data_IF_713501896647
#
_entry.id   IF_713501896647
#
_cell.length_a   1.000
_cell.length_b   1.000
_cell.length_c   1.000
_cell.angle_alpha   90.00
_cell.angle_beta   90.00
_cell.angle_gamma   90.00
#
_symmetry.space_group_name_H-M   'P 1'
#
loop_
_entity.id
_entity.type
_entity.pdbx_description
1 polymer ?
#
# COMPACT_ATOMS: atom_id res chain seq x y z
N UNK A 1 19.42 -19.90 10.08
CA UNK A 1 18.69 -20.00 8.52
C UNK A 1 16.92 -20.21 9.44
N UNK A 2 16.06 -19.26 9.53
CA UNK A 2 14.65 -19.46 9.90
C UNK A 2 13.71 -19.62 8.61
N UNK A 3 12.81 -20.88 8.98
CA UNK A 3 12.53 -21.21 8.09
C UNK A 3 10.88 -20.71 8.40
N UNK A 4 10.60 -19.92 7.02
CA UNK A 4 9.48 -18.96 7.17
C UNK A 4 8.07 -20.25 6.73
N UNK A 5 7.00 -19.93 7.83
CA UNK A 5 6.07 -20.57 7.31
C UNK A 5 4.65 -19.93 6.02
N UNK A 6 5.00 -19.99 4.69
CA UNK A 6 4.17 -19.62 4.12
C UNK A 6 4.47 -20.71 2.85
N UNK A 7 4.18 -21.97 3.54
CA UNK A 7 4.12 -23.77 2.51
C UNK A 7 2.65 -23.15 2.11
N UNK A 8 2.72 -22.24 0.57
CA UNK A 8 1.63 -22.51 -0.24
C UNK A 8 2.00 -23.84 -0.68
N UNK A 9 0.82 -24.69 -0.31
CA UNK A 9 0.37 -25.63 -0.50
C UNK A 9 0.21 -25.77 -2.13
N UNK A 10 1.30 -25.99 -2.84
CA UNK A 10 1.26 -26.10 -3.78
C UNK A 10 0.24 -27.49 -4.75
N UNK A 11 -0.60 -26.58 -5.62
CA UNK A 11 -1.69 -27.47 -6.19
C UNK A 11 -1.57 -28.67 -6.90
N UNK A 12 -1.78 -29.78 -6.18
CA UNK A 12 -1.26 -31.27 -6.35
C UNK A 12 -1.48 -31.47 -8.33
N UNK A 13 -0.56 -31.28 -8.93
CA UNK A 13 -0.86 -31.54 -10.56
C UNK A 13 -0.96 -32.79 -10.95
N UNK A 14 -1.73 -33.41 -11.93
CA UNK A 14 -1.57 -34.64 -13.02
C UNK A 14 -0.18 -35.07 -13.69
N UNK A 15 0.26 -36.05 -13.37
CA UNK A 15 1.95 -35.94 -13.99
C UNK A 15 1.14 -36.05 -15.68
N UNK A 16 0.71 -36.16 -16.00
CA UNK A 16 0.29 -36.42 -17.50
C UNK A 16 0.41 -35.46 -18.04
N UNK A 17 -0.84 -34.27 -17.52
CA UNK A 17 -1.69 -33.08 -18.48
C UNK A 17 -0.83 -32.22 -17.88
N UNK A 18 -0.33 -32.48 -16.83
CA UNK A 18 0.47 -31.22 -16.10
C UNK A 18 -0.29 -29.90 -15.17
N UNK A 19 -1.70 -30.61 -15.26
CA UNK A 19 -2.55 -29.62 -15.15
C UNK A 19 -3.38 -29.84 -13.09
N UNK A 20 -3.87 -28.80 -12.78
CA UNK A 20 -4.05 -28.71 -11.11
C UNK A 20 -5.34 -30.09 -11.17
N UNK A 21 -5.27 -30.82 -10.33
CA UNK A 21 -6.39 -31.66 -10.10
C UNK A 21 -7.26 -31.00 -9.40
N UNK A 22 -8.25 -31.42 -9.81
CA UNK A 22 -9.24 -30.87 -9.26
C UNK A 22 -9.84 -31.64 -7.97
N UNK A 23 -10.70 -30.47 -7.37
CA UNK A 23 -11.05 -31.39 -5.64
C UNK A 23 -11.12 -32.61 -5.48
N UNK A 24 -12.07 -33.08 -6.49
CA UNK A 24 -12.87 -34.03 -6.49
C UNK A 24 -11.67 -35.63 -7.37
N UNK A 25 -10.78 -35.23 -8.20
CA UNK A 25 -9.47 -35.44 -8.44
C UNK A 25 -8.29 -35.90 -7.31
N UNK A 26 -8.58 -35.16 -6.26
CA UNK A 26 -7.39 -35.43 -5.33
C UNK A 26 -7.46 -36.48 -4.58
N UNK A 27 -8.04 -37.35 -4.33
CA UNK A 27 -8.29 -38.51 -4.28
C UNK A 27 -8.65 -39.59 -4.74
N UNK A 28 -8.73 -39.08 -6.35
CA UNK A 28 -8.79 -40.36 -7.21
C UNK A 28 -7.36 -41.27 -7.58
N UNK A 29 -7.43 -42.62 -7.39
CA UNK A 29 -5.97 -43.19 -7.52
C UNK A 29 -6.72 -44.54 -8.50
N UNK A 30 -6.54 -44.26 -9.73
CA UNK A 30 -7.17 -45.36 -10.90
C UNK A 30 -7.07 -47.06 -10.70
N UNK A 31 -5.57 -46.70 -9.95
CA UNK A 31 -4.55 -47.92 -10.14
C UNK A 31 -4.38 -48.13 -8.46
N UNK A 32 -4.31 -49.68 -8.24
CA UNK A 32 -3.89 -50.14 -7.08
C UNK A 32 -2.36 -50.18 -6.80
N UNK A 33 -1.55 -49.21 -8.02
CA UNK A 33 0.16 -49.07 -6.98
C UNK A 33 0.13 -47.37 -6.56
N UNK A 34 -1.31 -46.74 -6.77
CA UNK A 34 -0.89 -45.59 -6.31
C UNK A 34 -0.72 -44.17 -6.98
N UNK A 35 -0.39 -44.91 -8.52
CA UNK A 35 -0.36 -43.52 -9.15
C UNK A 35 -1.54 -42.69 -9.37
N UNK A 36 -1.56 -41.57 -9.02
CA UNK A 36 -2.66 -40.36 -9.48
C UNK A 36 -2.13 -40.11 -10.36
N UNK A 37 -3.29 -39.54 -11.37
CA UNK A 37 -4.21 -38.73 -12.74
C UNK A 37 -5.40 -38.54 -12.81
N UNK A 38 -5.59 -37.51 -13.42
CA UNK A 38 -6.35 -36.78 -13.51
C UNK A 38 -7.52 -37.93 -13.77
N UNK A 39 -8.85 -37.24 -13.51
CA UNK A 39 -10.06 -38.36 -14.56
C UNK A 39 -9.98 -38.45 -16.21
N UNK A 40 -9.68 -37.31 -16.44
CA UNK A 40 -9.84 -37.00 -18.12
C UNK A 40 -8.65 -38.04 -18.56
N UNK A 41 -7.14 -37.73 -17.88
CA UNK A 41 -6.19 -38.62 -18.35
C UNK A 41 -6.28 -40.18 -18.64
N UNK A 42 -7.15 -40.55 -17.24
CA UNK A 42 -7.38 -42.05 -17.37
C UNK A 42 -8.38 -42.73 -17.83
N UNK A 43 -9.73 -41.96 -18.50
CA UNK A 43 -10.61 -42.02 -19.48
C UNK A 43 -9.92 -42.00 -20.52
N UNK A 44 -9.20 -41.02 -21.41
CA UNK A 44 -8.27 -41.31 -22.45
C UNK A 44 -7.23 -42.51 -22.61
N UNK A 45 -6.91 -43.02 -21.90
CA UNK A 45 -5.78 -44.09 -21.32
C UNK A 45 -7.10 -45.64 -21.67
N UNK A 46 -8.21 -45.67 -20.92
CA UNK A 46 -9.05 -46.60 -21.22
C UNK A 46 -9.44 -46.56 -22.18
N UNK A 47 -9.26 -45.73 -23.21
CA UNK A 47 -10.67 -45.72 -24.26
C UNK A 47 -9.84 -45.62 -25.54
N UNK A 48 -8.65 -44.65 -25.76
CA UNK A 48 -7.93 -44.56 -26.76
C UNK A 48 -6.51 -44.80 -26.51
N UNK A 49 -6.49 -45.38 -25.86
CA UNK A 49 -4.51 -46.39 -25.70
C UNK A 49 -4.86 -47.37 -25.37
N UNK A 50 -4.15 -48.31 -24.29
CA UNK A 50 -3.79 -49.62 -24.24
C UNK A 50 -4.39 -49.93 -22.88
N UNK A 51 -5.17 -48.94 -22.45
CA UNK A 51 -5.77 -49.19 -20.83
C UNK A 51 -5.12 -49.68 -19.74
N UNK A 52 -3.07 -49.33 -20.14
CA UNK A 52 -2.55 -49.79 -18.55
C UNK A 52 -2.02 -48.69 -18.09
N UNK A 53 -1.93 -48.60 -16.49
CA UNK A 53 -0.99 -48.03 -15.70
C UNK A 53 0.39 -47.42 -16.33
N UNK A 54 0.40 -45.89 -16.54
CA UNK A 54 1.44 -45.83 -16.75
C UNK A 54 2.76 -45.93 -16.10
N UNK A 55 2.39 -45.98 -14.70
CA UNK A 55 3.73 -46.19 -13.55
C UNK A 55 4.01 -48.00 -13.94
N UNK A 56 2.85 -48.72 -13.78
CA UNK A 56 3.07 -50.02 -13.26
C UNK A 56 2.92 -51.22 -14.25
N UNK A 57 2.38 -50.58 -15.32
CA UNK A 57 1.84 -51.31 -16.58
C UNK A 57 0.91 -52.44 -16.34
N UNK A 58 -0.22 -51.96 -15.26
CA UNK A 58 -1.04 -53.43 -14.54
C UNK A 58 -2.12 -52.54 -15.36
N UNK A 59 -3.05 -53.27 -16.30
CA UNK A 59 -4.72 -53.08 -16.80
C UNK A 59 -5.26 -52.31 -15.51
N UNK A 60 -6.04 -51.07 -15.34
CA UNK A 60 -6.68 -50.61 -14.21
C UNK A 60 -7.85 -51.60 -14.03
N UNK A 61 -8.19 -51.96 -12.68
CA UNK A 61 -9.10 -52.36 -12.34
C UNK A 61 -10.74 -52.04 -13.10
N UNK A 62 -11.55 -52.68 -13.15
CA UNK A 62 -12.61 -52.49 -13.54
C UNK A 62 -13.52 -51.59 -13.11
N UNK A 63 -13.54 -51.48 -11.50
CA UNK A 63 -13.88 -50.48 -10.84
C UNK A 63 -13.06 -49.78 -9.82
N UNK A 64 -12.42 -48.29 -10.22
CA UNK A 64 -11.28 -47.64 -9.79
C UNK A 64 -10.76 -48.04 -8.00
N UNK A 65 -9.33 -48.49 -7.79
CA UNK A 65 -8.98 -49.41 -6.86
C UNK A 65 -9.47 -48.48 -5.76
N UNK A 66 -9.28 -47.10 -5.23
CA UNK A 66 -10.24 -46.20 -4.36
C UNK A 66 -10.54 -44.97 -4.97
N UNK A 67 -11.98 -45.11 -5.07
CA UNK A 67 -13.00 -44.03 -5.28
C UNK A 67 -13.23 -43.78 -3.49
N UNK A 68 -13.03 -42.97 -2.81
CA UNK A 68 -13.49 -42.00 -1.85
C UNK A 68 -13.56 -40.45 -2.10
N UNK A 69 -15.36 -40.26 -2.84
CA UNK A 69 -15.85 -39.43 -2.85
C UNK A 69 -15.19 -38.53 -1.52
N UNK A 70 -15.03 -37.16 -1.41
CA UNK A 70 -15.46 -36.15 -0.23
C UNK A 70 -16.53 -36.64 0.46
N UNK A 71 -17.01 -36.84 1.64
CA UNK A 71 -17.87 -36.46 2.22
C UNK A 71 -18.50 -35.21 2.05
N UNK A 72 -19.82 -35.37 1.86
CA UNK A 72 -20.50 -33.98 1.95
C UNK A 72 -19.94 -32.83 2.92
N UNK A 73 -19.87 -33.73 4.11
CA UNK A 73 -19.14 -33.05 5.26
C UNK A 73 -17.77 -32.51 5.39
N UNK A 74 -16.60 -32.99 4.23
CA UNK A 74 -15.33 -32.73 4.04
C UNK A 74 -15.71 -31.25 2.91
N UNK A 75 -16.55 -31.63 1.74
CA UNK A 75 -16.25 -30.69 0.91
C UNK A 75 -17.44 -29.32 1.49
N UNK A 76 -18.24 -29.45 2.84
CA UNK A 76 -18.53 -28.44 3.07
C UNK A 76 -17.53 -27.69 4.23
N UNK A 77 -16.93 -28.31 4.59
CA UNK A 77 -15.61 -28.06 5.21
C UNK A 77 -14.54 -26.85 4.66
N UNK A 78 -14.08 -27.74 3.42
CA UNK A 78 -12.91 -27.21 2.60
C UNK A 78 -13.74 -25.58 1.97
N UNK A 79 -15.21 -25.74 1.90
CA UNK A 79 -15.94 -24.58 1.03
C UNK A 79 -15.72 -23.61 2.33
N UNK A 80 -16.26 -23.84 3.74
CA UNK A 80 -15.86 -22.71 4.86
C UNK A 80 -14.92 -22.52 5.03
N UNK A 81 -13.73 -22.97 5.08
CA UNK A 81 -12.75 -22.78 4.99
C UNK A 81 -12.21 -21.86 4.40
N UNK A 82 -12.25 -22.06 2.95
CA UNK A 82 -11.95 -21.49 1.92
C UNK A 82 -12.42 -19.57 2.06
N UNK A 83 -13.52 -19.36 2.37
CA UNK A 83 -14.93 -18.46 2.73
C UNK A 83 -14.03 -17.90 4.09
N UNK A 84 -13.44 -18.51 4.62
CA UNK A 84 -13.32 -18.39 5.98
C UNK A 84 -12.06 -17.47 5.80
N UNK A 85 -11.18 -18.35 5.01
CA UNK A 85 -9.69 -17.83 4.99
C UNK A 85 -9.67 -16.26 3.89
N UNK A 86 -10.53 -16.07 2.67
CA UNK A 86 -11.05 -14.87 2.14
C UNK A 86 -11.59 -13.86 3.15
N UNK A 87 -12.63 -14.41 3.75
CA UNK A 87 -12.88 -13.03 4.84
C UNK A 87 -11.86 -12.39 6.13
N UNK A 88 -11.19 -13.30 6.28
CA UNK A 88 -9.66 -12.88 6.69
C UNK A 88 -8.99 -12.26 6.15
N UNK A 89 -8.74 -12.72 5.39
CA UNK A 89 -8.25 -11.69 4.35
C UNK A 89 -8.67 -10.41 4.38
N UNK A 90 -9.84 -10.33 3.65
CA UNK A 90 -10.63 -8.96 3.83
C UNK A 90 -10.60 -7.90 4.89
N UNK A 91 -10.35 -8.79 6.18
CA UNK A 91 -10.63 -8.28 7.34
C UNK A 91 -9.47 -7.24 7.51
N UNK A 92 -7.99 -8.21 7.26
CA UNK A 92 -6.78 -7.57 7.62
C UNK A 92 -6.27 -6.53 6.84
N UNK A 93 -6.96 -6.67 5.71
CA UNK A 93 -6.63 -5.13 4.87
C UNK A 93 -7.81 -4.37 5.20
N UNK A 94 -8.72 -4.01 5.95
CA UNK A 94 -9.64 -3.18 6.23
C UNK A 94 -8.87 -2.65 7.92
N UNK A 95 -8.88 -3.76 8.56
CA UNK A 95 -7.88 -3.40 9.79
C UNK A 95 -6.36 -2.62 9.60
N UNK A 96 -5.62 -2.60 8.43
CA UNK A 96 -4.45 -2.37 8.23
C UNK A 96 -4.81 -0.91 7.71
N UNK A 97 -5.99 -0.47 6.68
CA UNK A 97 -6.24 0.83 6.39
C UNK A 97 -6.90 1.65 7.26
N UNK A 98 -7.49 1.12 8.86
CA UNK A 98 -8.16 2.04 9.60
C UNK A 98 -6.68 2.63 10.05
N UNK A 99 -5.69 2.06 10.34
CA UNK A 99 -4.46 2.69 10.92
C UNK A 99 -3.58 3.34 10.03
N UNK A 100 -4.16 3.66 8.54
CA UNK A 100 -3.91 4.63 7.85
C UNK A 100 -4.02 6.45 7.95
N UNK A 101 -5.19 6.32 8.86
CA UNK A 101 -5.86 7.36 8.95
C UNK A 101 -5.34 8.30 9.44
N UNK A 102 -4.93 8.24 10.72
CA UNK A 102 -3.42 8.81 11.46
C UNK A 102 -2.37 9.23 10.47
N UNK A 103 -1.78 8.43 10.34
CA UNK A 103 -0.50 8.67 9.23
C UNK A 103 -0.35 9.40 8.40
N UNK A 104 0.73 9.75 8.45
CA UNK A 104 0.81 11.79 7.71
C UNK A 104 2.30 10.91 6.51
N UNK A 105 2.53 11.46 5.69
CA UNK A 105 3.38 10.67 4.70
C UNK A 105 4.08 11.87 4.12
N UNK A 106 5.15 12.15 4.26
CA UNK A 106 6.07 13.26 3.93
C UNK A 106 6.32 13.06 2.36
N UNK A 107 5.79 14.37 1.70
CA UNK A 107 5.84 14.46 0.18
C UNK A 107 7.34 15.13 -0.51
N UNK A 108 7.94 14.65 -1.11
CA UNK A 108 9.22 15.47 -1.60
C UNK A 108 8.85 16.69 -2.01
N UNK A 109 8.03 16.75 -3.13
CA UNK A 109 7.71 17.89 -4.49
C UNK A 109 6.77 19.15 -2.96
N UNK A 110 6.90 18.57 -1.90
CA UNK A 110 5.73 19.58 -1.68
C UNK A 110 6.06 20.09 -0.25
N UNK A 111 6.31 21.88 -0.35
CA UNK A 111 6.79 22.55 0.73
C UNK A 111 5.47 22.98 1.75
N UNK A 112 5.66 23.09 2.83
CA UNK A 112 5.06 23.47 3.57
C UNK A 112 5.44 25.01 4.54
N UNK A 113 4.74 25.93 4.41
CA UNK A 113 5.71 27.21 4.66
C UNK A 113 4.42 27.68 6.23
N UNK A 114 5.12 28.28 7.19
CA UNK A 114 4.69 28.90 8.18
C UNK A 114 5.24 30.43 8.50
N UNK A 115 4.25 31.07 9.08
CA UNK A 115 4.77 32.56 9.46
C UNK A 115 5.01 33.63 8.04
N UNK A 116 3.43 33.05 7.50
CA UNK A 116 3.16 34.30 6.10
C UNK A 116 1.80 35.21 6.98
N UNK A 117 2.91 36.46 6.35
CA UNK A 117 1.93 37.42 6.87
C UNK A 117 0.37 37.43 6.30
N UNK A 118 -0.54 38.04 6.53
CA UNK A 118 -2.24 38.08 5.91
C UNK A 118 -2.08 38.47 4.26
N UNK A 119 -1.15 39.51 4.23
CA UNK A 119 -0.84 40.05 3.15
C UNK A 119 -0.45 39.01 1.74
N UNK A 120 0.74 38.22 2.40
CA UNK A 120 1.30 37.15 1.59
C UNK A 120 0.67 36.25 1.42
N UNK A 121 -0.63 35.86 2.36
CA UNK A 121 -1.49 34.51 2.31
C UNK A 121 -2.99 34.72 1.44
N UNK A 122 -1.88 34.78 0.24
CA UNK A 122 -2.77 34.66 -1.49
C UNK A 122 -2.17 33.33 -2.29
N UNK A 123 -3.01 32.60 -2.77
CA UNK A 123 -2.47 31.51 -3.60
C UNK A 123 -1.52 32.21 -4.95
N UNK A 124 -2.26 33.51 -5.42
CA UNK A 124 -1.78 33.94 -6.73
C UNK A 124 -0.30 35.26 -6.68
N UNK A 125 -0.06 35.38 -5.48
CA UNK A 125 0.80 36.27 -4.92
C UNK A 125 1.84 35.31 -4.58
N UNK A 126 1.96 34.12 -4.20
CA UNK A 126 2.81 33.21 -3.58
C UNK A 126 3.20 32.30 -4.99
N UNK A 127 2.29 32.21 -6.32
CA UNK A 127 2.73 31.64 -7.58
C UNK A 127 3.97 33.10 -8.20
N UNK A 128 3.89 33.62 -7.38
CA UNK A 128 4.60 35.13 -8.90
C UNK A 128 5.83 34.95 -8.79
N UNK A 129 6.57 35.29 -9.32
CA UNK A 129 8.12 34.90 -9.89
C UNK A 129 8.87 35.37 -8.64
N UNK A 130 8.58 36.60 -7.75
CA UNK A 130 8.96 37.29 -6.69
C UNK A 130 9.18 36.89 -5.35
N UNK A 131 8.09 35.44 -5.35
CA UNK A 131 8.10 34.45 -4.08
C UNK A 131 8.22 33.17 -4.31
N UNK A 132 7.61 32.36 -4.56
CA UNK A 132 7.41 30.64 -4.72
C UNK A 132 7.96 30.47 -6.14
N UNK A 133 7.43 31.19 -7.49
CA UNK A 133 7.41 31.13 -8.80
C UNK A 133 8.69 31.29 -9.21
N UNK A 134 9.65 31.58 -8.85
CA UNK A 134 11.02 31.51 -8.73
C UNK A 134 11.69 29.86 -9.02
N UNK A 135 11.28 29.61 -8.06
CA UNK A 135 12.16 28.22 -7.68
C UNK A 135 11.81 26.99 -8.50
N UNK A 136 10.56 27.63 -9.83
CA UNK A 136 10.49 26.22 -10.89
C UNK A 136 8.28 26.54 -10.66
N UNK A 137 7.88 25.68 -11.67
CA UNK A 137 6.85 25.45 -12.22
C UNK A 137 5.64 25.03 -10.55
N UNK A 138 4.91 25.56 -10.31
CA UNK A 138 4.15 25.49 -9.40
C UNK A 138 2.26 24.34 -9.81
N UNK A 139 2.51 23.44 -9.42
CA UNK A 139 1.60 22.89 -9.67
C UNK A 139 -0.14 23.53 -8.66
N UNK A 140 0.41 23.61 -7.76
CA UNK A 140 -0.70 24.27 -6.61
C UNK A 140 -0.29 25.01 -5.55
N UNK A 141 -1.32 25.83 -4.64
CA UNK A 141 -0.74 26.52 -3.54
C UNK A 141 -2.07 26.65 -2.68
N UNK A 142 -2.05 26.08 -1.56
CA UNK A 142 -2.82 25.74 -0.47
C UNK A 142 -3.35 26.69 0.23
N UNK A 143 -3.37 27.86 0.92
CA UNK A 143 -3.38 28.66 2.21
C UNK A 143 -4.29 27.96 3.38
N UNK A 144 -3.60 28.05 4.34
CA UNK A 144 -4.63 27.43 5.82
C UNK A 144 -4.42 28.80 6.51
N UNK A 145 -5.04 29.76 6.79
CA UNK A 145 -5.23 30.97 7.58
C UNK A 145 -5.70 30.67 8.89
N UNK A 146 -5.87 29.39 9.63
CA UNK A 146 -5.85 29.04 10.93
C UNK A 146 -4.45 29.69 11.39
N UNK A 147 -4.09 30.63 12.86
CA UNK A 147 -3.53 30.86 13.64
C UNK A 147 -2.85 29.87 14.43
N UNK A 148 -2.84 28.70 14.38
CA UNK A 148 -2.51 27.68 14.97
C UNK A 148 -0.89 27.77 15.37
N UNK A 149 0.10 28.37 14.41
CA UNK A 149 1.47 28.78 14.34
C UNK A 149 1.80 30.54 14.76
N UNK A 150 0.61 30.71 15.14
CA UNK A 150 1.26 32.26 15.36
C UNK A 150 1.90 32.29 16.90
N UNK A 151 3.03 32.72 16.73
CA UNK A 151 4.43 33.01 17.69
C UNK A 151 3.99 33.99 18.34
N UNK A 152 5.09 34.83 19.15
CA UNK A 152 4.69 35.74 19.85
C UNK A 152 5.10 37.20 18.60
N UNK A 153 4.83 36.93 17.48
CA UNK A 153 4.91 38.29 16.05
C UNK A 153 3.30 38.09 15.76
N UNK A 154 2.27 37.96 16.31
CA UNK A 154 0.74 37.95 16.21
C UNK A 154 0.48 36.74 15.34
N UNK A 155 -0.85 36.92 14.62
CA UNK A 155 -1.33 35.76 13.87
C UNK A 155 -0.63 35.61 12.56
N UNK A 156 -0.86 34.62 12.37
CA UNK A 156 0.30 34.38 10.67
C UNK A 156 -0.55 33.02 10.65
N UNK A 157 -0.84 33.24 8.45
CA UNK A 157 -1.13 31.99 7.95
C UNK A 157 0.23 30.79 7.90
N UNK A 158 0.00 30.19 6.70
CA UNK A 158 0.46 28.33 6.38
C UNK A 158 0.13 28.62 5.04
N UNK A 159 1.15 28.06 4.57
CA UNK A 159 0.86 27.46 2.90
C UNK A 159 1.26 26.35 2.79
N UNK A 160 1.27 25.43 1.92
CA UNK A 160 1.37 24.40 1.15
C UNK A 160 1.44 24.42 -0.28
N UNK A 161 3.20 24.89 -0.80
CA UNK A 161 3.23 24.75 -2.50
C UNK A 161 3.34 23.63 -2.72
N UNK A 162 2.94 22.88 -3.94
CA UNK A 162 3.23 21.81 -4.61
C UNK A 162 4.03 22.33 -6.10
N UNK A 163 5.65 21.06 -5.78
CA UNK A 163 5.76 21.62 -7.35
C UNK A 163 5.78 20.58 -8.36
N UNK A 164 5.83 21.11 -9.41
CA UNK A 164 5.68 20.00 -10.56
C UNK A 164 7.29 18.85 -10.07
N UNK A 165 7.91 19.39 -9.77
CA UNK A 165 9.58 18.81 -9.93
C UNK A 165 9.80 18.74 -8.27
N UNK A 166 10.65 17.60 -7.69
CA UNK A 166 10.76 17.68 -6.13
C UNK A 166 11.95 18.13 -6.13
N UNK A 167 12.76 18.23 -7.21
CA UNK A 167 14.53 19.54 -6.75
C UNK A 167 13.80 20.83 -6.50
N UNK A 168 12.39 21.18 -7.22
CA UNK A 168 12.21 23.02 -6.95
C UNK A 168 11.46 23.11 -5.80
N UNK A 169 11.31 22.17 -5.10
CA UNK A 169 10.86 22.03 -3.55
C UNK A 169 11.89 22.18 -2.85
N UNK A 170 12.43 21.01 -2.94
CA UNK A 170 14.03 21.26 -2.28
C UNK A 170 14.61 22.77 -2.23
N UNK A 171 14.60 23.18 -3.41
CA UNK A 171 15.47 24.62 -3.45
C UNK A 171 14.73 25.85 -3.22
N UNK A 172 13.55 25.64 -3.08
CA UNK A 172 12.39 26.53 -2.16
C UNK A 172 12.74 26.39 -0.33
N UNK A 173 12.77 25.34 -0.26
CA UNK A 173 12.64 24.83 1.26
C UNK A 173 14.43 25.78 1.80
N UNK A 174 15.18 25.24 0.76
CA UNK A 174 16.62 25.71 1.47
C UNK A 174 16.82 27.27 1.05
N UNK A 175 16.22 27.86 0.16
CA UNK A 175 16.44 29.08 -0.07
C UNK A 175 15.49 30.00 1.01
N UNK A 176 14.49 29.68 1.41
CA UNK A 176 12.82 30.37 2.00
C UNK A 176 13.21 29.74 3.85
N UNK A 177 13.94 29.08 4.23
CA UNK A 177 13.89 28.36 5.26
C UNK A 177 14.95 29.59 6.31
N UNK A 178 14.08 30.20 7.50
CA UNK A 178 15.00 31.15 7.98
C UNK A 178 14.99 32.86 6.98
N UNK A 179 14.16 32.84 6.14
CA UNK A 179 14.01 34.15 5.82
C UNK A 179 13.18 34.93 6.37
N UNK A 180 13.62 36.22 6.49
CA UNK A 180 12.48 37.33 6.91
C UNK A 180 11.67 38.11 5.53
N UNK A 181 10.52 38.25 5.67
CA UNK A 181 9.51 38.80 5.18
C UNK A 181 8.92 39.38 5.80
N UNK A 182 8.76 40.57 5.21
CA UNK A 182 7.38 41.36 6.46
C UNK A 182 7.68 41.70 7.66
N UNK A 183 8.33 41.92 8.26
CA UNK A 183 9.18 41.59 9.36
C UNK A 183 8.87 40.21 9.93
N UNK A 184 8.51 38.85 9.68
CA UNK A 184 8.56 37.96 9.79
C UNK A 184 9.54 36.89 9.12
N UNK A 185 9.69 35.53 10.30
CA UNK A 185 11.23 34.80 9.78
C UNK A 185 10.05 33.65 8.83
N UNK A 186 10.25 33.66 7.84
CA UNK A 186 9.23 32.24 7.15
C UNK A 186 10.12 30.91 7.58
N UNK A 187 9.68 29.58 7.94
CA UNK A 187 10.04 28.79 8.04
C UNK A 187 9.33 28.04 7.13
N UNK A 188 10.50 27.19 6.10
CA UNK A 188 9.84 26.18 5.08
C UNK A 188 10.05 24.73 5.47
N UNK A 189 9.68 24.01 5.35
CA UNK A 189 9.65 22.33 5.29
C UNK A 189 9.11 21.59 4.47
N UNK A 190 9.89 20.41 4.42
CA UNK A 190 8.97 18.96 3.48
C UNK A 190 7.90 19.33 4.21
N UNK A 191 6.31 19.25 3.16
CA UNK A 191 5.08 18.73 3.61
C UNK A 191 4.72 17.45 3.74
N UNK A 192 3.42 17.55 4.52
CA UNK A 192 2.96 16.04 4.67
C UNK A 192 1.55 16.25 4.34
N UNK A 193 1.09 15.19 3.11
CA UNK A 193 -0.27 14.38 2.87
C UNK A 193 -0.91 13.29 4.20
N UNK A 194 -1.96 13.52 4.06
CA UNK A 194 -2.81 12.69 4.64
C UNK A 194 -3.80 11.24 3.32
N UNK A 195 -3.67 10.29 3.80
CA UNK A 195 -4.11 9.14 3.07
C UNK A 195 -5.74 10.26 2.42
N UNK A 196 -6.50 9.62 1.51
CA UNK A 196 -7.58 9.98 0.82
C UNK A 196 -8.55 9.29 1.44
N UNK A 197 -9.99 9.72 2.16
CA UNK A 197 -11.04 9.21 3.13
C UNK A 197 -11.00 8.13 2.37
N UNK A 198 -11.99 8.22 0.92
CA UNK A 198 -12.11 7.68 -0.15
C UNK A 198 -11.34 6.19 -0.66
N UNK A 199 -10.28 6.29 -0.35
CA UNK A 199 -8.73 5.13 -0.75
C UNK A 199 -9.05 4.61 0.51
N UNK A 200 -9.29 5.23 2.03
CA UNK A 200 -8.85 4.37 3.20
C UNK A 200 -10.46 3.47 3.33
N UNK A 201 -11.45 3.82 2.64
CA UNK A 201 -12.75 3.20 2.34
C UNK A 201 -13.06 1.88 1.18
N UNK A 202 -11.87 2.20 0.43
CA UNK A 202 -11.32 1.15 -0.71
C UNK A 202 -12.57 1.60 -1.59
N UNK A 203 -12.69 3.20 -1.51
CA UNK A 203 -13.73 3.21 -3.39
C UNK A 203 -12.72 4.64 -3.83
N UNK A 204 -13.52 4.25 -5.21
CA UNK A 204 -12.72 5.08 -6.29
C UNK A 204 -13.11 6.62 -5.74
N UNK A 205 -11.98 7.15 -5.93
CA UNK A 205 -12.67 9.28 -5.22
C UNK A 205 -12.37 9.92 -6.57
N UNK A 206 -13.92 10.61 -6.36
CA UNK A 206 -14.38 11.08 -7.47
C UNK A 206 -13.71 12.59 -7.83
N UNK A 207 -12.94 12.87 -7.06
CA UNK A 207 -11.85 14.25 -7.30
C UNK A 207 -10.93 13.89 -8.23
N UNK A 208 -11.24 14.23 -9.29
CA UNK A 208 -9.82 13.77 -9.99
C UNK A 208 -7.70 14.53 -9.84
N UNK A 209 -8.21 15.85 -9.34
CA UNK A 209 -7.01 16.19 -8.54
C UNK A 209 -7.30 16.40 -7.09
N UNK A 210 -7.25 15.12 -6.17
CA UNK A 210 -6.93 14.94 -4.83
C UNK A 210 -6.05 14.86 -4.60
N UNK A 211 -5.50 16.21 -3.39
CA UNK A 211 -4.36 16.17 -3.01
C UNK A 211 -3.84 15.37 -1.75
N UNK A 212 -4.81 13.99 -1.69
CA UNK A 212 -4.28 13.16 -0.73
C UNK A 212 -4.02 11.91 -1.61
N UNK A 213 -3.60 11.26 -0.73
CA UNK A 213 -2.81 9.26 -1.38
C UNK A 213 -3.76 8.81 -1.34
N UNK A 214 -3.60 8.22 -2.49
CA UNK A 214 -4.64 7.01 -3.40
C UNK A 214 -3.70 5.34 -3.19
N UNK A 215 -2.43 5.61 -3.13
CA UNK A 215 -1.59 4.58 -3.18
C UNK A 215 -0.99 4.59 -1.43
N UNK A 216 -0.20 3.24 -0.94
CA UNK A 216 0.59 3.45 0.03
C UNK A 216 1.90 4.14 0.39
N UNK A 217 2.02 4.77 0.80
CA UNK A 217 3.40 5.78 1.22
C UNK A 217 4.25 5.09 1.05
N UNK A 218 5.37 5.32 0.94
CA UNK A 218 6.87 4.69 1.67
C UNK A 218 7.01 5.03 2.89
N UNK A 219 7.43 3.81 3.66
CA UNK A 219 7.53 3.59 5.15
C UNK A 219 8.31 4.54 5.82
N UNK A 220 9.13 4.62 5.19
CA UNK A 220 10.58 5.46 5.75
C UNK A 220 9.84 6.77 5.41
N UNK A 221 8.76 7.51 5.06
CA UNK A 221 8.58 8.95 4.56
C UNK A 221 7.14 9.01 5.87
N UNK A 222 6.88 8.13 6.42
CA UNK A 222 5.50 7.53 6.99
C UNK A 222 5.78 7.86 8.59
N UNK A 223 4.50 8.71 9.21
CA UNK A 223 4.88 9.23 10.80
C UNK A 223 3.24 9.27 11.17
N UNK A 224 3.13 8.78 12.24
CA UNK A 224 2.38 9.18 13.26
C UNK A 224 1.94 10.76 13.12
N UNK A 225 1.01 11.54 13.84
CA UNK A 225 0.87 12.78 13.99
C UNK A 225 1.86 12.85 15.35
N UNK A 226 2.28 12.42 16.64
CA UNK A 226 2.93 12.04 17.61
C UNK A 226 4.70 12.15 17.00
N UNK A 227 4.63 10.83 16.49
CA UNK A 227 6.15 10.74 15.98
C UNK A 227 6.83 11.93 15.29
N UNK A 228 6.21 13.06 14.67
CA UNK A 228 6.22 14.23 14.27
C UNK A 228 6.46 15.12 15.07
N UNK A 229 5.83 15.51 15.86
CA UNK A 229 5.64 16.33 17.09
C UNK A 229 6.97 15.94 17.84
N UNK A 230 7.59 14.56 18.12
CA UNK A 230 8.46 14.12 18.77
C UNK A 230 10.00 14.65 17.58
N UNK A 231 9.86 14.58 16.94
CA UNK A 231 11.15 14.80 15.61
C UNK A 231 10.87 16.00 15.84
N UNK A 232 10.05 17.12 15.74
CA UNK A 232 10.22 18.42 15.87
C UNK A 232 10.71 19.53 17.18
N UNK A 233 10.77 18.65 18.31
CA UNK A 233 10.66 18.62 19.76
C UNK A 233 12.44 18.04 19.87
N UNK A 234 12.80 16.88 19.55
CA UNK A 234 13.98 16.97 19.59
C UNK A 234 15.04 17.84 18.30
N UNK A 235 14.51 17.78 17.22
CA UNK A 235 15.48 18.87 16.42
C UNK A 235 15.39 20.62 16.98
N UNK A 236 15.14 21.13 17.46
CA UNK A 236 14.78 21.84 18.29
C UNK A 236 15.68 22.49 19.57
N UNK A 237 16.17 21.10 19.79
CA UNK A 237 16.83 20.89 21.91
C UNK A 237 18.13 20.83 21.09
N UNK A 238 18.39 20.43 19.51
CA UNK A 238 20.09 20.07 19.07
C UNK A 238 20.73 21.58 19.19
N UNK A 239 19.70 22.43 18.87
CA UNK A 239 20.56 23.80 18.14
C UNK A 239 21.11 24.84 19.42
N UNK A 240 21.06 24.35 20.72
CA UNK A 240 21.51 25.20 21.68
C UNK A 240 23.13 24.69 21.93
N UNK A 241 23.95 23.98 21.60
CA UNK A 241 25.10 23.48 22.26
C UNK A 241 25.98 23.43 21.13
N UNK A 242 25.82 24.73 20.02
CA UNK A 242 26.97 24.92 19.26
C UNK A 242 27.35 25.89 19.26
N UNK A 243 27.32 26.96 20.51
CA UNK A 243 28.23 28.10 20.43
C UNK A 243 29.16 28.01 21.78
N UNK A 244 30.57 27.44 21.14
CA UNK A 244 31.77 27.86 22.06
C UNK A 244 33.00 27.89 20.98
#
# INVERSE_FOLDING_TARGET
>A
MSRSPDAKEDPVECPLCMEPLEIDDINFFPCTCGYQICRFCWHRIRTDENGLCPACRKPYPEDPAVYKPLSQEELQRIKNEKKQKQNERKQKISENRKHLASVRVVQKNLVFVVGLSQRLADPEVLKRPEYFGKFGKIHKVVINNSTSYAGSQGPSASAYVTYIRSEDALRAIQCVNNVVVDGRTLKASLGTTKYCSYFLKNMQCPKPDCMYLHELGDEAASFTKEEMQYKHALTSKNVDHTTY
#
